data_IF_847310242755
#
_entry.id   IF_847310242755
#
_cell.length_a   1.000
_cell.length_b   1.000
_cell.length_c   1.000
_cell.angle_alpha   90.00
_cell.angle_beta   90.00
_cell.angle_gamma   90.00
#
_symmetry.space_group_name_H-M   'P 1'
#
loop_
_entity.id
_entity.type
_entity.pdbx_description
1 polymer ?
#
# COMPACT_ATOMS: atom_id res chain seq x y z
N UNK A 1 19.80 20.16 -0.60
CA UNK A 1 19.55 19.31 0.59
C UNK A 1 18.77 18.74 -0.64
N UNK A 2 19.03 16.96 -0.73
CA UNK A 2 17.41 16.22 -1.51
C UNK A 2 16.58 16.08 -0.67
N UNK A 3 15.78 17.10 -0.30
CA UNK A 3 14.24 16.06 0.10
C UNK A 3 13.85 14.76 -0.37
N UNK A 4 13.77 13.79 0.64
CA UNK A 4 13.47 12.55 -0.34
C UNK A 4 12.03 12.86 -0.07
N UNK A 5 11.80 12.54 -1.22
CA UNK A 5 10.41 12.43 -1.72
C UNK A 5 9.33 11.47 -0.95
N UNK A 6 8.62 11.80 -0.40
CA UNK A 6 7.71 10.69 0.51
C UNK A 6 7.14 9.76 -0.59
N UNK A 7 7.17 8.86 -0.59
CA UNK A 7 6.22 8.11 -1.32
C UNK A 7 4.81 8.49 -1.11
N UNK A 8 4.00 7.99 -2.06
CA UNK A 8 2.46 8.49 -2.14
C UNK A 8 1.92 6.90 -2.11
N UNK A 9 0.99 6.43 -1.37
CA UNK A 9 0.33 6.17 -1.67
C UNK A 9 -1.37 6.07 -1.88
N UNK A 10 -1.98 5.65 -3.13
CA UNK A 10 -2.94 6.18 -3.40
C UNK A 10 -4.34 4.74 -3.46
N UNK A 11 -5.02 5.23 -3.41
CA UNK A 11 -6.16 4.34 -3.77
C UNK A 11 -7.15 4.84 -4.37
N UNK A 12 -8.20 4.29 -5.75
CA UNK A 12 -8.37 4.62 -7.06
C UNK A 12 -9.36 3.32 -7.76
N UNK A 13 -10.57 3.94 -7.56
CA UNK A 13 -11.51 2.55 -8.54
C UNK A 13 -10.68 1.76 -7.48
N UNK A 14 -11.29 1.82 -6.34
CA UNK A 14 -10.51 0.23 -5.40
C UNK A 14 -9.12 -0.26 -5.73
N UNK A 15 -8.29 0.25 -6.38
CA UNK A 15 -7.15 -0.19 -6.60
C UNK A 15 -5.89 0.41 -5.81
N UNK A 16 -5.04 -0.05 -5.89
CA UNK A 16 -4.00 0.32 -4.72
C UNK A 16 -2.42 0.94 -5.48
N UNK A 17 -1.91 2.03 -5.57
CA UNK A 17 -0.90 2.70 -5.96
C UNK A 17 0.18 3.53 -4.83
N UNK A 18 1.16 2.81 -5.50
CA UNK A 18 2.94 3.59 -4.67
C UNK A 18 3.41 4.00 -5.85
N UNK A 19 3.20 5.24 -5.96
CA UNK A 19 4.31 6.32 -6.81
C UNK A 19 3.46 5.88 -8.12
N UNK A 20 2.06 6.36 -8.50
CA UNK A 20 1.74 5.75 -9.81
C UNK A 20 1.62 4.07 -10.24
N UNK A 21 2.55 3.45 -9.33
CA UNK A 21 2.77 2.01 -9.41
C UNK A 21 1.71 1.09 -9.07
N UNK A 22 1.04 0.16 -9.86
CA UNK A 22 -0.34 0.10 -9.35
C UNK A 22 0.30 -1.64 -8.50
N UNK A 23 -0.33 -1.87 -7.22
CA UNK A 23 0.16 -3.21 -6.44
C UNK A 23 -0.86 -4.38 -6.83
N UNK A 24 -1.04 -4.71 -7.95
CA UNK A 24 -1.36 -5.98 -8.50
C UNK A 24 -1.87 -7.32 -7.53
N UNK A 25 -1.09 -7.41 -6.61
CA UNK A 25 -1.42 -8.24 -5.68
C UNK A 25 -2.39 -8.55 -4.89
N UNK A 26 -3.34 -6.96 -4.75
CA UNK A 26 -3.99 -6.96 -3.59
C UNK A 26 -5.38 -8.13 -3.80
N UNK A 27 -5.22 -8.49 -2.39
CA UNK A 27 -6.88 -9.31 -2.64
C UNK A 27 -7.44 -8.70 -1.58
N UNK A 28 -7.21 -8.43 -0.80
CA UNK A 28 -8.48 -7.17 0.20
C UNK A 28 -7.67 -5.96 1.02
N UNK A 29 -8.43 -5.21 1.05
CA UNK A 29 -8.02 -3.97 2.17
C UNK A 29 -9.16 -3.30 2.88
N UNK A 30 -8.36 -2.69 4.01
CA UNK A 30 -9.44 -2.31 4.96
C UNK A 30 -8.73 -0.92 5.45
N UNK A 31 -9.52 0.32 5.27
CA UNK A 31 -9.49 1.76 5.80
C UNK A 31 -10.02 2.09 6.75
N UNK A 32 -9.47 2.44 7.98
CA UNK A 32 -10.15 2.85 9.42
C UNK A 32 -9.40 4.15 9.33
N UNK A 33 -10.21 5.28 9.86
CA UNK A 33 -10.37 6.83 9.83
C UNK A 33 -9.77 6.52 10.92
N UNK A 34 -9.22 7.97 11.83
CA UNK A 34 -9.06 8.32 12.93
C UNK A 34 -9.58 9.33 13.11
N UNK A 35 -9.73 9.88 14.78
CA UNK A 35 -10.12 11.69 14.53
C UNK A 35 -9.01 12.52 14.88
N UNK A 36 -7.85 12.10 14.78
CA UNK A 36 -7.04 12.76 14.72
C UNK A 36 -6.58 13.07 13.55
N UNK A 37 -7.18 12.98 12.52
CA UNK A 37 -6.68 13.54 10.77
C UNK A 37 -5.53 12.14 10.11
N UNK A 38 -5.35 11.10 11.18
CA UNK A 38 -4.96 9.88 10.54
C UNK A 38 -5.98 9.04 10.03
N UNK A 39 -5.26 7.99 9.01
CA UNK A 39 -6.31 6.78 8.82
C UNK A 39 -4.85 5.65 8.74
N UNK A 40 -5.24 4.05 9.13
CA UNK A 40 -4.87 2.93 8.78
C UNK A 40 -5.08 2.18 8.17
N UNK A 41 -4.25 2.18 7.00
CA UNK A 41 -4.70 1.18 5.77
C UNK A 41 -3.93 -0.30 6.13
N UNK A 42 -4.96 -1.23 6.23
CA UNK A 42 -4.22 -2.77 6.26
C UNK A 42 -4.99 -3.47 4.86
N UNK A 43 -3.32 -3.93 4.29
CA UNK A 43 -3.29 -4.90 3.28
C UNK A 43 -3.33 -6.24 3.13
N UNK A 44 -4.05 -7.05 2.56
CA UNK A 44 -3.85 -8.77 2.32
C UNK A 44 -3.33 -8.65 0.80
N UNK A 45 -1.88 -8.80 0.90
CA UNK A 45 -1.99 -9.12 -0.31
C UNK A 45 -1.25 -10.95 -0.69
N UNK A 46 -1.45 -11.02 -1.93
CA UNK A 46 -0.65 -12.56 -2.60
C UNK A 46 0.57 -12.28 -2.55
N UNK A 47 1.50 -13.21 -2.28
CA UNK A 47 2.87 -13.36 -2.36
C UNK A 47 2.98 -14.28 -2.91
N UNK A 48 3.95 -15.11 -3.89
CA UNK A 48 3.98 -15.80 -4.60
C UNK A 48 5.70 -16.40 -3.39
N UNK A 49 5.57 -17.81 -2.71
CA UNK A 49 6.46 -17.84 -1.74
C UNK A 49 7.54 -18.41 -2.20
N UNK A 50 8.08 -18.74 -3.48
CA UNK A 50 9.23 -18.91 -4.34
C UNK A 50 9.61 -18.05 -4.23
N UNK A 51 9.09 -16.52 -4.78
CA UNK A 51 10.11 -15.36 -4.62
C UNK A 51 10.17 -14.39 -3.38
N UNK A 52 10.10 -15.19 -2.25
CA UNK A 52 9.72 -14.84 -1.09
C UNK A 52 10.95 -15.30 -0.70
N UNK A 53 12.70 -14.15 -0.63
CA UNK A 53 13.66 -15.04 0.03
C UNK A 53 13.31 -14.40 1.75
N UNK A 54 13.02 -15.61 2.68
CA UNK A 54 13.02 -15.34 4.19
C UNK A 54 14.50 -15.30 4.75
N UNK A 55 14.89 -14.75 5.33
CA UNK A 55 16.15 -14.97 5.90
C UNK A 55 16.40 -14.95 7.18
#
# INVERSE_FOLDING_TARGET
MNELKMNQLTIQDGRIFLDNKEIQCVQEYSLKGSTDGTAELSLKLLVDLESVQLR
#
